data_IF_746174084437
#
_entry.id   IF_746174084437
#
_cell.length_a   1.000
_cell.length_b   1.000
_cell.length_c   1.000
_cell.angle_alpha   90.00
_cell.angle_beta   90.00
_cell.angle_gamma   90.00
#
_symmetry.space_group_name_H-M   'P 1'
#
loop_
_entity.id
_entity.type
_entity.pdbx_description
1 polymer ?
#
# COMPACT_ATOMS: atom_id res chain seq x y z
N UNK A 1 -12.70 -0.79 48.83
CA UNK A 1 -13.62 -1.77 47.97
C UNK A 1 -11.70 -1.79 46.79
N UNK A 2 -11.21 -2.70 46.40
CA UNK A 2 -9.85 -2.72 45.68
C UNK A 2 -10.64 -3.49 44.34
N UNK A 3 -10.19 -2.16 43.59
CA UNK A 3 -10.70 -2.42 41.66
C UNK A 3 -9.37 -3.79 41.79
N UNK A 4 -10.18 -4.64 40.98
CA UNK A 4 -9.58 -6.07 40.85
C UNK A 4 -8.51 -5.70 39.31
N UNK A 5 -7.11 -5.72 39.56
CA UNK A 5 -6.40 -5.04 38.10
C UNK A 5 -7.33 -5.93 36.65
N UNK A 6 -8.00 -5.29 35.62
CA UNK A 6 -8.17 -6.00 34.52
C UNK A 6 -7.32 -6.84 34.50
N UNK A 7 -7.89 -8.62 33.83
CA UNK A 7 -7.19 -9.89 33.47
C UNK A 7 -6.55 -9.04 31.80
N UNK A 8 -5.36 -9.48 31.65
CA UNK A 8 -4.59 -9.24 30.64
C UNK A 8 -5.41 -9.14 29.10
N UNK A 9 -6.66 -10.41 28.99
CA UNK A 9 -6.99 -10.53 28.05
C UNK A 9 -8.15 -9.23 27.91
N UNK A 10 -8.78 -9.09 29.05
CA UNK A 10 -9.75 -8.21 28.93
C UNK A 10 -9.03 -6.47 28.43
N UNK A 11 -7.53 -6.22 29.13
CA UNK A 11 -6.90 -5.15 28.74
C UNK A 11 -6.64 -4.76 27.33
N UNK A 12 -6.89 -6.40 26.56
CA UNK A 12 -5.95 -6.07 25.18
C UNK A 12 -7.23 -5.91 24.32
N UNK A 13 -8.29 -6.38 24.34
CA UNK A 13 -10.05 -6.16 23.60
C UNK A 13 -10.01 -4.82 24.04
N UNK A 14 -9.85 -4.36 25.14
CA UNK A 14 -10.03 -3.23 25.08
C UNK A 14 -9.24 -2.05 24.64
N UNK A 15 -7.97 -2.70 24.77
CA UNK A 15 -6.98 -1.75 23.93
C UNK A 15 -7.23 -1.81 22.26
N UNK A 16 -7.53 -2.97 21.70
CA UNK A 16 -7.76 -2.91 20.43
C UNK A 16 -8.95 -2.37 20.00
N UNK A 17 -10.28 -2.25 21.06
CA UNK A 17 -11.59 -1.44 20.58
C UNK A 17 -11.17 -0.16 20.36
N UNK A 18 -10.80 0.39 21.67
CA UNK A 18 -10.14 1.89 21.85
C UNK A 18 -8.96 2.24 20.70
N UNK A 19 -8.28 1.33 20.29
CA UNK A 19 -7.50 1.48 19.04
C UNK A 19 -8.16 1.50 17.41
N UNK A 20 -9.29 1.06 17.39
CA UNK A 20 -10.25 1.14 16.44
C UNK A 20 -10.81 2.42 16.52
N UNK A 21 -11.19 2.84 17.62
CA UNK A 21 -11.78 4.14 17.99
C UNK A 21 -11.09 5.18 17.63
N UNK A 22 -9.92 5.26 17.89
CA UNK A 22 -9.08 6.55 18.35
C UNK A 22 -8.10 6.50 16.91
N UNK A 23 -7.98 5.41 16.44
CA UNK A 23 -6.72 5.59 15.04
C UNK A 23 -6.96 5.00 13.64
N UNK A 24 -6.95 6.22 12.88
CA UNK A 24 -7.50 5.54 11.60
C UNK A 24 -6.62 4.90 11.11
N UNK A 25 -5.68 4.44 11.54
CA UNK A 25 -4.53 3.30 10.67
C UNK A 25 -3.30 3.10 12.59
N UNK A 26 -3.56 2.01 12.03
CA UNK A 26 -2.87 0.98 13.67
C UNK A 26 -1.48 1.50 13.26
N UNK A 27 -0.69 1.36 14.30
CA UNK A 27 0.53 1.71 14.66
C UNK A 27 1.46 0.31 15.73
N UNK A 28 2.80 0.27 15.14
CA UNK A 28 3.11 -0.50 15.79
C UNK A 28 4.45 -0.65 15.77
N UNK A 29 5.40 -1.18 17.14
CA UNK A 29 6.53 -1.40 17.59
C UNK A 29 7.42 -1.95 16.45
N UNK A 30 8.23 -1.76 16.21
CA UNK A 30 9.84 -2.32 15.33
C UNK A 30 11.17 -2.76 16.33
N UNK A 31 10.72 -4.31 16.86
CA UNK A 31 11.84 -3.98 18.00
C UNK A 31 13.43 -4.52 17.30
N UNK A 32 14.02 -3.66 16.22
CA UNK A 32 15.21 -3.41 15.78
C UNK A 32 16.20 -3.86 16.67
N UNK A 33 16.55 -3.76 17.62
CA UNK A 33 17.44 -4.33 18.29
C UNK A 33 17.26 -6.07 18.84
N UNK A 34 16.07 -6.70 18.91
CA UNK A 34 16.04 -8.23 18.86
C UNK A 34 15.83 -8.78 17.28
N UNK A 35 15.80 -7.93 16.28
CA UNK A 35 16.48 -8.08 14.66
C UNK A 35 17.61 -7.99 14.83
N UNK A 36 17.97 -7.58 14.89
CA UNK A 36 19.50 -6.80 14.72
C UNK A 36 20.39 -8.18 15.98
N UNK A 37 19.92 -8.46 17.06
CA UNK A 37 20.39 -9.64 18.09
C UNK A 37 20.01 -11.11 17.09
N UNK A 38 18.68 -11.39 16.78
CA UNK A 38 18.31 -12.38 16.25
C UNK A 38 19.09 -12.83 14.68
N UNK A 39 19.16 -11.69 13.91
CA UNK A 39 20.42 -12.09 12.77
C UNK A 39 21.62 -12.15 13.09
N UNK A 40 22.05 -11.50 14.12
CA UNK A 40 23.95 -11.51 14.04
C UNK A 40 23.61 -12.91 15.33
N UNK A 41 22.94 -13.22 15.66
CA UNK A 41 23.10 -15.12 16.14
C UNK A 41 23.33 -16.01 15.35
N UNK A 42 22.40 -15.68 14.03
CA UNK A 42 22.24 -16.81 12.84
C UNK A 42 23.50 -16.42 11.82
N UNK A 43 24.03 -15.45 12.27
CA UNK A 43 25.01 -15.10 11.35
C UNK A 43 26.40 -16.01 12.09
N UNK A 44 26.58 -15.75 13.30
CA UNK A 44 27.50 -16.56 13.98
C UNK A 44 27.57 -17.92 14.04
N UNK A 45 26.26 -18.66 14.11
CA UNK A 45 25.89 -20.21 13.70
C UNK A 45 26.50 -20.55 12.78
N UNK A 46 25.99 -19.82 11.67
CA UNK A 46 26.46 -20.31 10.22
C UNK A 46 28.07 -19.82 10.04
N UNK A 47 28.91 -18.99 10.94
CA UNK A 47 30.27 -18.99 10.43
C UNK A 47 30.75 -19.98 11.55
N UNK A 48 30.07 -21.02 12.36
CA UNK A 48 30.60 -21.70 13.26
C UNK A 48 30.43 -23.06 12.56
N UNK A 49 29.44 -23.37 11.39
CA UNK A 49 29.43 -24.25 10.46
C UNK A 49 30.40 -24.53 9.77
N UNK A 50 30.68 -23.29 8.51
CA UNK A 50 31.38 -22.97 8.07
C UNK A 50 33.10 -23.62 8.46
N UNK A 51 33.13 -23.04 10.09
CA UNK A 51 34.32 -23.56 10.02
C UNK A 51 34.71 -24.89 10.49
N UNK A 52 33.66 -25.49 11.14
CA UNK A 52 33.61 -27.15 11.55
C UNK A 52 33.60 -28.03 9.77
N UNK A 53 32.48 -27.57 8.97
CA UNK A 53 32.96 -28.31 7.71
C UNK A 53 34.25 -28.02 6.99
N UNK A 54 34.44 -26.92 6.42
CA UNK A 54 35.88 -26.56 6.16
C UNK A 54 37.20 -27.49 7.65
N UNK A 55 37.26 -27.77 8.04
CA UNK A 55 38.12 -28.66 8.90
C UNK A 55 37.80 -29.92 8.98
N UNK A 56 36.80 -30.23 9.10
CA UNK A 56 36.14 -31.72 8.84
C UNK A 56 36.33 -32.15 7.32
N UNK A 57 36.75 -31.07 6.46
CA UNK A 57 36.33 -32.07 4.87
C UNK A 57 35.65 -32.40 4.17
N UNK A 58 34.25 -32.58 4.99
CA UNK A 58 33.16 -33.71 4.63
C UNK A 58 32.13 -32.95 5.70
N UNK A 59 31.16 -32.79 4.68
CA UNK A 59 29.70 -32.59 5.49
C UNK A 59 28.62 -33.92 5.89
N UNK A 60 28.16 -34.26 6.92
CA UNK A 60 27.18 -35.30 7.04
C UNK A 60 26.27 -34.33 6.91
N UNK A 61 25.06 -35.61 6.26
CA UNK A 61 24.01 -35.37 6.30
C UNK A 61 22.70 -34.40 7.40
N UNK A 62 22.89 -34.75 8.52
CA UNK A 62 22.29 -34.03 9.40
C UNK A 62 23.23 -32.68 9.20
N UNK A 63 24.45 -32.37 9.56
CA UNK A 63 24.71 -31.47 9.22
C UNK A 63 24.45 -30.27 7.82
N UNK A 64 24.29 -30.80 6.70
CA UNK A 64 23.56 -30.15 6.02
C UNK A 64 22.21 -29.79 5.90
N UNK A 65 21.44 -30.67 6.18
CA UNK A 65 19.98 -30.18 6.85
C UNK A 65 19.88 -29.32 7.67
N UNK A 66 20.77 -28.84 8.94
CA UNK A 66 20.99 -28.08 9.62
C UNK A 66 21.40 -26.81 9.21
N UNK A 67 22.06 -26.95 8.47
CA UNK A 67 22.50 -25.75 7.32
C UNK A 67 21.71 -25.26 6.66
N UNK A 68 21.14 -25.91 5.82
CA UNK A 68 19.72 -25.27 5.25
C UNK A 68 18.93 -24.67 5.62
N UNK A 69 18.19 -25.52 7.09
CA UNK A 69 17.44 -24.43 7.62
C UNK A 69 17.94 -23.23 8.56
N UNK A 70 19.08 -23.09 8.95
CA UNK A 70 19.65 -21.94 9.12
C UNK A 70 19.86 -20.82 8.16
N UNK A 71 20.41 -21.43 6.75
CA UNK A 71 20.48 -20.30 5.66
C UNK A 71 19.32 -19.98 5.55
N UNK A 72 18.18 -20.29 5.22
CA UNK A 72 16.73 -20.65 5.45
C UNK A 72 16.26 -18.85 6.15
N UNK A 73 16.42 -19.46 7.72
CA UNK A 73 16.29 -18.76 9.01
C UNK A 73 16.66 -17.24 8.84
N UNK A 74 18.12 -17.38 8.85
CA UNK A 74 19.06 -15.89 8.16
C UNK A 74 18.38 -15.58 7.06
N UNK A 75 18.41 -15.83 5.86
CA UNK A 75 17.71 -15.38 4.72
C UNK A 75 15.92 -14.38 5.09
N UNK A 76 15.25 -15.21 5.59
CA UNK A 76 13.78 -15.10 5.97
C UNK A 76 14.12 -13.60 7.32
N UNK A 77 14.76 -14.00 8.27
CA UNK A 77 15.08 -13.22 9.44
C UNK A 77 15.99 -11.61 8.49
N UNK A 78 16.67 -11.69 7.59
CA UNK A 78 17.23 -10.27 6.97
C UNK A 78 15.98 -9.53 5.94
N UNK A 79 14.96 -10.51 5.14
CA UNK A 79 13.65 -10.03 4.77
C UNK A 79 12.77 -9.69 5.60
N UNK A 80 12.65 -10.13 6.63
CA UNK A 80 11.34 -9.43 7.55
C UNK A 80 11.96 -8.02 8.41
N UNK A 81 13.36 -8.30 8.76
CA UNK A 81 13.97 -7.03 9.30
C UNK A 81 13.82 -5.77 7.87
N UNK A 82 14.27 -6.31 6.71
CA UNK A 82 14.25 -5.31 5.41
C UNK A 82 12.77 -4.95 5.90
N UNK A 83 11.75 -5.94 5.27
CA UNK A 83 10.83 -5.26 5.27
C UNK A 83 9.69 -4.63 6.69
N UNK A 84 9.60 -4.36 7.66
CA UNK A 84 9.58 -3.90 8.57
C UNK A 84 10.13 -2.34 8.97
N UNK A 85 11.54 -2.63 7.86
CA UNK A 85 12.63 -1.24 8.15
C UNK A 85 11.65 -0.03 7.13
N UNK A 86 11.14 -0.72 6.05
CA UNK A 86 10.65 0.11 4.82
C UNK A 86 9.19 0.84 5.48
N UNK A 87 8.80 0.17 6.15
CA UNK A 87 7.71 1.31 7.05
C UNK A 87 7.96 2.54 7.57
N UNK A 88 7.28 3.75 7.14
CA UNK A 88 7.29 5.25 7.35
C UNK A 88 7.54 5.10 8.90
N UNK A 89 8.43 6.00 9.60
CA UNK A 89 8.73 6.43 11.13
C UNK A 89 7.92 6.91 11.63
N UNK A 90 6.72 6.57 13.08
CA UNK A 90 6.20 7.29 13.58
C UNK A 90 6.97 8.98 13.73
N UNK A 91 6.40 10.31 14.02
CA UNK A 91 6.58 11.48 14.17
C UNK A 91 7.30 11.16 16.23
N UNK A 92 7.66 11.97 16.24
CA UNK A 92 7.57 12.09 17.88
C UNK A 92 6.89 11.87 19.00
N UNK A 93 5.74 13.11 18.39
CA UNK A 93 4.58 13.08 19.24
C UNK A 93 3.54 12.13 18.85
N UNK A 94 3.24 11.42 18.09
CA UNK A 94 2.52 9.96 17.57
C UNK A 94 3.15 8.85 18.32
N UNK A 95 4.64 8.73 18.67
CA UNK A 95 5.29 7.38 19.32
C UNK A 95 5.43 8.19 20.35
N UNK A 96 5.14 9.06 21.54
CA UNK A 96 5.11 9.17 22.50
C UNK A 96 3.20 8.96 22.73
N UNK A 97 2.64 9.78 22.05
CA UNK A 97 1.29 9.20 22.50
C UNK A 97 0.66 7.98 22.68
N UNK A 98 1.79 7.45 21.77
CA UNK A 98 1.14 5.54 21.39
C UNK A 98 1.93 5.10 22.85
N UNK A 99 3.16 5.10 22.74
CA UNK A 99 4.16 4.53 24.03
C UNK A 99 3.37 4.69 25.34
N UNK A 100 2.66 5.92 25.97
CA UNK A 100 1.79 6.42 26.65
C UNK A 100 0.59 5.68 27.22
N UNK A 101 -0.69 5.08 25.63
CA UNK A 101 -0.98 4.18 25.30
C UNK A 101 -0.80 2.80 25.97
N UNK A 102 0.19 2.19 25.21
CA UNK A 102 1.12 0.64 25.68
C UNK A 102 1.05 0.80 26.76
N UNK A 103 2.12 1.98 27.81
CA UNK A 103 1.94 1.81 28.89
C UNK A 103 0.93 1.82 29.76
N UNK A 104 -0.36 2.66 29.78
CA UNK A 104 -2.00 2.61 30.27
C UNK A 104 -2.44 0.97 30.51
N UNK A 105 -1.87 0.34 29.27
CA UNK A 105 -2.83 -0.81 29.15
C UNK A 105 -1.89 -2.03 29.94
N UNK A 106 -0.68 -1.76 29.84
CA UNK A 106 0.46 -3.92 29.73
C UNK A 106 1.06 -3.22 30.31
N UNK A 107 1.48 -2.17 31.08
CA UNK A 107 2.74 -2.09 31.97
C UNK A 107 2.73 -2.43 33.44
N UNK A 108 3.59 -3.69 33.55
CA UNK A 108 3.55 -4.07 34.84
C UNK A 108 5.01 -4.11 35.55
N UNK A 109 4.59 -4.19 36.77
CA UNK A 109 5.47 -3.98 38.15
C UNK A 109 7.05 -4.73 37.97
N UNK A 110 6.70 -5.85 37.10
CA UNK A 110 7.97 -6.37 36.88
C UNK A 110 8.71 -6.18 35.88
N UNK A 111 8.31 -4.74 35.10
CA UNK A 111 8.95 -4.65 33.66
C UNK A 111 10.31 -3.68 34.13
N UNK A 112 11.47 -4.11 33.49
CA UNK A 112 12.74 -3.65 34.19
C UNK A 112 12.75 -2.03 32.86
N UNK A 113 13.20 -1.01 33.60
CA UNK A 113 13.01 0.12 32.72
C UNK A 113 11.93 0.30 32.19
N UNK A 114 11.66 0.92 30.33
CA UNK A 114 10.72 1.37 29.33
C UNK A 114 10.89 0.41 28.33
N UNK A 115 9.51 -0.84 28.81
CA UNK A 115 9.62 -1.87 27.76
C UNK A 115 9.02 -1.97 26.34
N UNK A 116 8.44 -0.49 26.02
CA UNK A 116 8.01 0.58 25.39
C UNK A 116 8.58 0.98 24.46
N UNK A 117 9.75 1.75 25.04
CA UNK A 117 10.68 2.45 24.26
C UNK A 117 11.43 1.61 22.99
N UNK A 118 10.53 1.79 22.02
CA UNK A 118 11.20 1.69 20.49
C UNK A 118 10.64 2.19 19.64
N UNK A 119 11.67 2.02 18.47
CA UNK A 119 10.62 2.31 16.77
C UNK A 119 8.90 2.05 16.96
N UNK A 120 8.65 3.07 16.60
CA UNK A 120 7.17 2.75 16.14
C UNK A 120 7.13 3.21 14.37
N UNK A 121 6.07 2.03 13.50
CA UNK A 121 5.92 2.64 12.33
C UNK A 121 4.66 2.50 11.75
N UNK A 122 4.16 2.95 10.95
CA UNK A 122 2.56 2.88 10.35
C UNK A 122 2.45 1.57 9.72
N UNK A 123 1.64 0.79 9.42
CA UNK A 123 1.44 -0.17 9.26
C UNK A 123 1.13 -0.32 7.68
N UNK A 124 0.28 0.55 7.30
CA UNK A 124 0.09 1.08 5.66
C UNK A 124 1.11 2.50 5.91
N UNK A 125 2.26 2.19 4.17
CA UNK A 125 3.01 3.37 4.39
C UNK A 125 1.89 4.48 4.37
N UNK A 126 1.89 5.55 4.75
CA UNK A 126 0.49 6.12 4.32
C UNK A 126 0.98 7.23 3.28
N UNK A 127 2.51 6.97 3.10
CA UNK A 127 3.09 7.42 1.47
C UNK A 127 2.18 6.11 0.65
N UNK A 128 0.67 6.09 0.17
CA UNK A 128 0.66 5.73 -0.97
C UNK A 128 1.24 7.51 -1.86
N UNK A 129 1.74 7.80 -2.10
CA UNK A 129 2.58 9.08 -2.29
C UNK A 129 1.34 9.60 -3.05
N UNK A 130 1.09 11.00 -2.21
CA UNK A 130 -0.30 11.71 -2.38
C UNK A 130 -0.19 12.15 -4.10
N UNK A 131 -0.55 11.07 -4.86
CA UNK A 131 -0.65 11.49 -6.08
C UNK A 131 -1.34 13.09 -7.14
N UNK A 132 -0.64 13.72 -7.92
CA UNK A 132 -0.95 14.50 -8.66
C UNK A 132 -2.28 14.92 -8.63
N UNK A 133 -3.87 13.76 -8.40
CA UNK A 133 -5.29 14.04 -8.35
C UNK A 133 -5.38 14.47 -6.92
N UNK A 134 -4.45 13.49 -5.85
CA UNK A 134 -5.29 13.71 -4.48
C UNK A 134 -4.40 14.91 -4.11
N UNK A 135 -3.31 15.91 -4.56
CA UNK A 135 -3.03 16.97 -4.11
C UNK A 135 -3.38 17.91 -4.76
N UNK A 136 -4.27 17.83 -6.11
CA UNK A 136 -5.33 18.90 -6.77
C UNK A 136 -6.33 18.71 -6.20
N UNK A 137 -6.86 18.23 -5.34
CA UNK A 137 -8.07 17.55 -4.67
C UNK A 137 -8.31 18.29 -3.44
N UNK A 138 -7.10 17.85 -2.54
CA UNK A 138 -7.02 18.75 -1.42
C UNK A 138 -6.91 20.09 -1.19
N UNK A 139 -6.13 20.82 -2.56
CA UNK A 139 -5.74 22.12 -2.90
C UNK A 139 -7.40 22.71 -3.01
N UNK A 140 -8.17 22.29 -3.57
CA UNK A 140 -9.58 22.88 -3.78
C UNK A 140 -10.73 22.33 -3.16
N UNK A 141 -10.33 21.28 -2.22
CA UNK A 141 -11.61 20.98 -1.39
C UNK A 141 -11.48 22.07 -0.19
N UNK A 142 -12.91 22.19 0.41
CA UNK A 142 -12.95 22.85 1.63
C UNK A 142 -12.24 22.31 3.11
N UNK A 143 -11.42 22.79 3.85
CA UNK A 143 -10.87 22.44 4.54
C UNK A 143 -11.64 21.33 5.13
N UNK A 144 -12.90 21.49 5.59
CA UNK A 144 -13.54 20.36 6.20
C UNK A 144 -13.99 18.81 5.98
N UNK A 145 -13.73 18.91 4.86
CA UNK A 145 -13.61 17.82 3.86
C UNK A 145 -12.25 17.66 3.78
N UNK A 146 -11.06 17.99 3.75
CA UNK A 146 -9.55 17.55 3.44
C UNK A 146 -8.85 17.14 4.26
N UNK A 147 -9.61 17.42 5.70
CA UNK A 147 -9.10 17.09 6.62
C UNK A 147 -9.68 15.98 7.33
N UNK A 148 -8.79 14.78 7.91
CA UNK A 148 -9.39 13.65 8.33
C UNK A 148 -10.03 14.15 10.00
N UNK A 149 -10.92 13.06 10.98
CA UNK A 149 -11.49 13.40 12.52
C UNK A 149 -10.75 13.87 13.43
N UNK A 150 -9.38 12.62 13.16
CA UNK A 150 -8.24 12.53 13.90
C UNK A 150 -7.28 13.52 13.63
N UNK A 151 -6.56 14.08 12.59
CA UNK A 151 -5.85 15.08 12.11
C UNK A 151 -6.40 16.71 12.49
N UNK A 152 -7.65 16.41 12.32
CA UNK A 152 -8.48 18.12 12.75
C UNK A 152 -8.67 18.09 14.13
N UNK A 153 -8.27 17.31 15.32
CA UNK A 153 -8.12 16.99 16.70
C UNK A 153 -6.97 17.61 16.84
N UNK A 154 -6.02 16.61 16.67
CA UNK A 154 -4.50 16.85 16.92
C UNK A 154 -3.93 18.74 16.49
N UNK A 155 -4.29 19.08 15.31
CA UNK A 155 -3.58 19.86 14.84
C UNK A 155 -4.63 20.99 14.52
N UNK A 156 -5.59 21.51 15.65
CA UNK A 156 -6.55 22.07 15.66
C UNK A 156 -5.93 23.72 15.38
N UNK A 157 -4.69 24.49 15.57
CA UNK A 157 -4.07 25.69 15.31
C UNK A 157 -3.69 25.77 13.71
N UNK A 158 -3.36 24.86 13.13
CA UNK A 158 -3.48 24.57 11.37
C UNK A 158 -4.58 24.50 10.43
N UNK A 159 -5.54 23.76 11.29
CA UNK A 159 -6.96 23.46 11.04
C UNK A 159 -7.87 25.11 10.83
N UNK A 160 -7.52 25.71 11.67
CA UNK A 160 -7.71 27.12 11.91
C UNK A 160 -7.14 28.01 10.99
N UNK A 161 -5.65 28.00 10.79
CA UNK A 161 -5.10 28.87 9.68
C UNK A 161 -5.29 28.21 8.08
N UNK A 162 -5.74 27.45 7.93
CA UNK A 162 -6.40 27.11 6.34
C UNK A 162 -5.26 26.55 6.09
N UNK A 163 -4.19 25.65 6.64
CA UNK A 163 -2.96 25.21 5.91
C UNK A 163 -3.34 23.69 4.76
N UNK A 164 -2.20 23.36 4.27
CA UNK A 164 -3.18 22.05 3.90
C UNK A 164 -2.71 20.42 4.26
N UNK A 165 -3.78 19.58 4.50
CA UNK A 165 -4.05 18.77 4.80
C UNK A 165 -2.63 18.01 4.97
N UNK A 166 -1.77 17.16 5.84
CA UNK A 166 -0.77 16.53 5.75
C UNK A 166 -1.14 14.65 5.45
N UNK A 167 -2.56 14.33 6.25
CA UNK A 167 -2.77 12.97 5.80
C UNK A 167 -3.98 13.61 4.77
N UNK A 168 -4.58 12.29 3.46
CA UNK A 168 -5.83 12.49 3.09
C UNK A 168 -6.61 11.86 3.75
N UNK A 169 -7.37 12.38 3.98
CA UNK A 169 -9.18 11.86 4.24
C UNK A 169 -9.47 10.69 3.82
N UNK A 170 -9.99 9.76 4.18
CA UNK A 170 -10.52 8.92 3.93
C UNK A 170 -12.21 8.86 2.60
N UNK A 171 -12.73 10.21 2.98
CA UNK A 171 -13.57 10.84 1.95
C UNK A 171 -12.79 11.71 0.34
N UNK A 172 -11.91 12.08 0.86
CA UNK A 172 -10.92 13.03 0.17
C UNK A 172 -10.55 11.10 -0.87
N UNK A 173 -9.68 10.21 -0.21
CA UNK A 173 -9.61 8.85 -0.77
C UNK A 173 -10.94 8.36 -1.64
N UNK A 174 -11.81 7.90 -1.57
CA UNK A 174 -12.99 7.85 -1.67
C UNK A 174 -13.68 7.82 -3.20
N UNK A 175 -13.58 9.58 -3.05
CA UNK A 175 -13.60 10.91 -3.95
C UNK A 175 -12.85 10.55 -5.26
N UNK A 176 -11.37 10.27 -4.75
CA UNK A 176 -9.88 10.12 -6.12
C UNK A 176 -10.50 9.07 -6.12
N UNK A 177 -10.66 7.82 -5.56
CA UNK A 177 -11.23 6.41 -6.66
C UNK A 177 -12.13 6.69 -7.50
N UNK A 178 -13.33 7.10 -6.71
CA UNK A 178 -14.71 7.79 -7.71
C UNK A 178 -14.28 8.48 -8.96
N UNK A 179 -13.64 8.98 -8.66
CA UNK A 179 -13.24 10.58 -9.90
C UNK A 179 -12.26 9.72 -11.11
N UNK A 180 -11.37 9.23 -10.74
CA UNK A 180 -10.72 7.58 -11.44
C UNK A 180 -11.41 6.60 -12.18
N UNK A 181 -12.39 6.25 -11.43
CA UNK A 181 -12.97 5.24 -12.12
C UNK A 181 -13.96 5.31 -12.67
N UNK A 182 -15.00 6.86 -12.34
CA UNK A 182 -15.52 7.36 -13.79
C UNK A 182 -15.03 7.98 -15.16
N UNK A 183 -13.41 8.30 -14.86
CA UNK A 183 -12.61 8.96 -15.88
C UNK A 183 -12.22 7.14 -17.00
N UNK A 184 -11.77 6.62 -16.24
CA UNK A 184 -11.51 5.71 -16.50
C UNK A 184 -12.89 4.13 -18.05
N UNK A 185 -13.76 4.52 -17.17
CA UNK A 185 -15.15 4.63 -17.68
C UNK A 185 -15.41 5.05 -18.82
N UNK A 186 -15.63 6.22 -18.83
CA UNK A 186 -16.06 7.32 -19.95
C UNK A 186 -14.68 7.69 -21.04
N UNK A 187 -13.22 7.09 -20.67
CA UNK A 187 -12.41 6.61 -21.78
C UNK A 187 -12.89 5.25 -22.64
N UNK A 188 -13.46 4.63 -21.88
CA UNK A 188 -13.97 3.42 -22.96
C UNK A 188 -15.30 3.93 -23.72
N UNK A 189 -16.41 4.26 -23.22
CA UNK A 189 -17.70 4.76 -23.70
C UNK A 189 -16.98 5.17 -24.56
N UNK A 190 -16.85 6.52 -24.79
CA UNK A 190 -16.34 7.50 -25.85
C UNK A 190 -15.85 7.07 -27.19
N UNK A 191 -14.74 6.35 -27.04
CA UNK A 191 -14.35 5.82 -28.76
C UNK A 191 -15.44 4.77 -29.02
N UNK A 192 -15.92 3.75 -28.56
CA UNK A 192 -17.38 2.68 -28.84
C UNK A 192 -18.23 4.24 -29.23
N UNK A 193 -19.10 5.18 -28.44
CA UNK A 193 -19.88 5.60 -29.11
C UNK A 193 -19.68 6.36 -30.46
N UNK A 194 -18.43 7.32 -30.47
CA UNK A 194 -18.27 7.26 -31.85
C UNK A 194 -17.79 6.79 -32.93
N UNK A 195 -17.21 5.08 -32.62
CA UNK A 195 -17.44 4.13 -33.51
C UNK A 195 -19.05 4.08 -34.54
N UNK A 196 -19.84 3.73 -33.33
CA UNK A 196 -20.98 3.32 -33.55
C UNK A 196 -22.04 4.71 -34.33
N UNK A 197 -21.96 5.75 -34.24
CA UNK A 197 -22.15 6.71 -35.38
C UNK A 197 -21.56 6.74 -36.63
N UNK A 198 -20.86 6.24 -36.75
CA UNK A 198 -19.80 6.17 -38.42
C UNK A 198 -19.17 4.91 -38.60
N UNK A 199 -20.15 3.75 -38.73
CA UNK A 199 -19.28 2.21 -38.98
C UNK A 199 -18.46 2.31 -40.13
N UNK A 200 -17.47 2.36 -40.33
CA UNK A 200 -16.25 2.80 -41.19
C UNK A 200 -14.65 2.19 -40.79
N UNK A 201 -14.36 1.42 -40.82
CA UNK A 201 -12.99 0.72 -40.95
C UNK A 201 -11.51 1.58 -40.63
N UNK A 202 -11.51 2.51 -41.51
CA UNK A 202 -10.71 3.86 -41.39
C UNK A 202 -11.05 4.33 -40.17
N UNK A 203 -12.09 4.89 -39.96
CA UNK A 203 -12.48 6.12 -39.60
C UNK A 203 -12.40 5.38 -37.51
N UNK A 204 -12.45 4.11 -37.61
CA UNK A 204 -12.37 3.21 -36.63
C UNK A 204 -11.14 2.79 -36.24
N UNK A 205 -10.10 2.56 -36.90
CA UNK A 205 -8.84 2.39 -36.81
C UNK A 205 -7.49 3.30 -36.47
N UNK A 206 -8.31 4.54 -36.91
CA UNK A 206 -7.89 6.24 -36.71
C UNK A 206 -8.55 6.13 -35.44
N UNK A 207 -9.93 6.40 -34.44
CA UNK A 207 -10.47 6.74 -33.22
C UNK A 207 -9.41 5.49 -32.45
N UNK A 208 -9.39 4.14 -32.53
CA UNK A 208 -8.95 3.72 -31.31
C UNK A 208 -7.36 3.80 -31.11
N UNK A 209 -6.51 4.13 -32.20
CA UNK A 209 -5.01 4.66 -32.49
C UNK A 209 -4.83 6.01 -31.42
N UNK A 210 -5.31 6.82 -31.58
CA UNK A 210 -5.87 8.43 -30.87
C UNK A 210 -6.16 7.83 -29.51
N UNK A 211 -7.40 7.42 -29.51
CA UNK A 211 -7.93 7.12 -27.82
C UNK A 211 -7.00 6.05 -27.13
N UNK A 212 -6.17 5.42 -27.43
CA UNK A 212 -4.98 4.63 -27.43
C UNK A 212 -3.55 5.46 -26.55
N UNK A 213 -3.62 6.09 -27.51
CA UNK A 213 -2.17 7.49 -27.44
C UNK A 213 -2.71 8.36 -26.36
N UNK A 214 -3.92 8.84 -26.24
CA UNK A 214 -4.44 9.56 -25.23
C UNK A 214 -4.70 8.77 -23.89
N UNK A 215 -5.28 8.16 -23.85
CA UNK A 215 -5.07 7.08 -22.63
C UNK A 215 -3.98 6.97 -21.98
N UNK A 216 -2.78 6.54 -22.99
CA UNK A 216 -1.95 6.01 -22.35
C UNK A 216 -0.58 7.15 -21.66
N UNK A 217 -0.50 8.49 -22.38
CA UNK A 217 -0.28 9.85 -22.24
C UNK A 217 -1.20 10.27 -20.56
N UNK A 218 -2.37 9.89 -20.54
CA UNK A 218 -3.10 10.80 -19.53
C UNK A 218 -2.96 9.74 -18.10
N UNK A 219 -2.73 8.26 -18.08
CA UNK A 219 -1.62 7.30 -17.13
C UNK A 219 -0.58 7.95 -17.15
N UNK A 220 0.17 8.25 -17.75
CA UNK A 220 2.01 7.70 -17.96
C UNK A 220 2.04 9.93 -16.93
N UNK A 221 0.62 10.83 -17.03
CA UNK A 221 1.43 11.78 -16.48
C UNK A 221 0.31 12.18 -15.49
N UNK A 222 -0.67 11.33 -15.12
CA UNK A 222 -1.73 11.43 -14.23
C UNK A 222 -1.82 10.77 -12.95
N UNK A 223 -1.47 9.18 -13.35
CA UNK A 223 -0.85 8.05 -12.42
C UNK A 223 0.07 7.74 -12.58
N UNK A 224 0.28 7.41 -10.84
CA UNK A 224 1.81 6.99 -10.47
C UNK A 224 2.07 5.57 -10.74
N UNK A 225 1.77 5.39 -11.64
CA UNK A 225 1.80 3.65 -11.86
C UNK A 225 3.52 3.46 -12.31
N UNK A 226 3.88 2.05 -12.24
CA UNK A 226 4.83 1.43 -12.62
C UNK A 226 4.68 1.25 -14.38
N UNK A 227 6.19 1.23 -14.96
CA UNK A 227 5.92 0.82 -16.44
C UNK A 227 5.58 0.13 -16.87
N UNK A 228 5.75 -1.07 -15.94
CA UNK A 228 4.96 -2.40 -16.41
C UNK A 228 3.52 -2.03 -16.15
N UNK A 229 2.43 -1.63 -15.45
CA UNK A 229 1.15 -1.72 -15.01
C UNK A 229 0.89 -0.43 -16.31
N UNK A 230 1.68 0.60 -16.72
CA UNK A 230 1.58 1.69 -17.98
C UNK A 230 0.84 0.44 -19.39
N UNK A 231 1.94 -0.87 -18.98
CA UNK A 231 2.31 -1.34 -20.39
C UNK A 231 1.01 -2.28 -20.49
N UNK A 232 0.50 -2.98 -19.17
CA UNK A 232 -0.72 -3.95 -19.16
C UNK A 232 -1.76 -2.67 -19.70
N UNK A 233 -1.85 -1.57 -18.46
CA UNK A 233 -3.14 -1.10 -18.67
C UNK A 233 -3.49 -0.51 -20.30
N UNK A 234 -2.77 -0.48 -21.04
CA UNK A 234 -2.34 0.35 -22.55
C UNK A 234 -2.58 -0.74 -23.38
N UNK A 235 -2.39 -1.92 -22.96
CA UNK A 235 -2.46 -3.05 -24.08
C UNK A 235 -4.16 -3.46 -23.80
N UNK A 236 -4.77 -3.91 -22.40
CA UNK A 236 -5.79 -4.32 -22.16
C UNK A 236 -7.01 -3.47 -22.46
N UNK A 237 -6.56 -1.98 -22.61
CA UNK A 237 -6.80 -0.79 -23.02
C UNK A 237 -7.45 -1.02 -25.02
N UNK A 238 -6.31 -1.23 -25.45
CA UNK A 238 -6.54 -1.58 -26.64
C UNK A 238 -7.08 -2.48 -27.41
N UNK A 239 -7.06 -3.82 -26.36
CA UNK A 239 -7.90 -5.21 -26.25
C UNK A 239 -9.04 -5.31 -26.61
N UNK A 240 -9.62 -3.99 -25.54
CA UNK A 240 -10.92 -4.18 -25.73
C UNK A 240 -12.07 -2.77 -27.14
N UNK A 241 -10.67 -2.29 -27.05
CA UNK A 241 -11.39 -1.56 -28.67
C UNK A 241 -11.40 -2.05 -29.88
N UNK A 242 -10.02 -2.82 -29.66
CA UNK A 242 -9.83 -3.19 -31.38
C UNK A 242 -10.78 -4.56 -31.12
N UNK A 243 -11.20 -5.45 -30.21
CA UNK A 243 -12.58 -6.50 -30.42
C UNK A 243 -13.87 -5.80 -30.56
N UNK A 244 -14.30 -4.87 -30.62
CA UNK A 244 -15.22 -3.74 -30.75
C UNK A 244 -14.85 -3.23 -32.30
N UNK A 245 -13.93 -2.89 -32.96
CA UNK A 245 -13.73 -2.56 -34.27
C UNK A 245 -13.88 -4.24 -35.10
N UNK A 246 -12.82 -5.51 -34.49
CA UNK A 246 -13.53 -6.40 -35.07
C UNK A 246 -14.60 -7.09 -35.12
N UNK A 247 -15.11 -6.84 -34.27
CA UNK A 247 -16.95 -7.16 -34.47
C UNK A 247 -17.72 -6.71 -34.81
N UNK A 248 -17.92 -5.03 -34.93
CA UNK A 248 -18.47 -3.87 -36.04
C UNK A 248 -17.92 -4.47 -37.53
N UNK A 249 -16.91 -4.49 -38.13
CA UNK A 249 -16.44 -4.94 -39.09
C UNK A 249 -16.68 -5.83 -39.76
N UNK A 250 -16.97 -7.15 -39.27
CA UNK A 250 -17.61 -8.57 -39.75
C UNK A 250 -19.02 -8.61 -39.93
N UNK A 251 -19.94 -8.06 -38.73
CA UNK A 251 -21.04 -7.47 -39.18
C UNK A 251 -21.76 -7.15 -40.50
N UNK A 252 -20.56 -6.52 -41.07
CA UNK A 252 -20.74 -5.97 -42.65
C UNK A 252 -20.83 -6.86 -43.78
N UNK A 253 -19.29 -7.59 -43.35
CA UNK A 253 -19.12 -8.48 -44.70
C UNK A 253 -20.05 -9.56 -44.97
N UNK A 254 -21.08 -9.80 -44.08
CA UNK A 254 -21.42 -10.87 -44.31
C UNK A 254 -23.29 -10.62 -44.95
N UNK A 255 -23.56 -9.28 -45.03
CA UNK A 255 -24.80 -9.41 -45.48
C UNK A 255 -24.52 -8.45 -46.80
N UNK A 256 -23.46 -8.06 -47.47
CA UNK A 256 -23.19 -8.04 -48.72
C UNK A 256 -23.17 -8.71 -49.80
N UNK A 257 -22.79 -10.56 -49.21
CA UNK A 257 -22.29 -11.61 -49.54
C UNK A 257 -24.07 -12.53 -50.00
N UNK A 258 -24.90 -11.86 -48.80
CA UNK A 258 -26.32 -12.51 -49.07
C UNK A 258 -27.49 -12.09 -50.30
N UNK A 259 -26.78 -10.68 -50.99
CA UNK A 259 -27.65 -10.00 -52.14
C UNK A 259 -27.40 -9.97 -53.80
N UNK A 260 -26.25 -11.45 -53.66
CA UNK A 260 -25.89 -12.24 -54.76
C UNK A 260 -26.48 -13.22 -55.57
#
# INVERSE_FOLDING_TARGET
MATKAPDYNESLVQYVNRSLEDEEEFHFLRFESLHRLNIVDLQVNLARMKSRIKRSGTAGPNELDMLDRTLRSYASAIRDYEYLKQHKPLSKDDTRDRKLRLQLFFQSPDDFGDPYQSHYSWFRNPNQQIDPVRQALMRNLPSRLAYSNGERQERKREYMDGKPPTRVSVFVDRLVRLIIALAGGLFLIVPVHIMSFSPSLIKSLITVSVSVAVFTLVVSFLVRVTNIETLVSSATYAAVLVVFVGTTAGGKGDAATRST
#
